data_IF_817710115681
#
_entry.id   IF_817710115681
#
_cell.length_a   1.000
_cell.length_b   1.000
_cell.length_c   1.000
_cell.angle_alpha   90.00
_cell.angle_beta   90.00
_cell.angle_gamma   90.00
#
_symmetry.space_group_name_H-M   'P 1'
#
loop_
_entity.id
_entity.type
_entity.pdbx_description
1 polymer ?
#
# COMPACT_ATOMS: atom_id res chain seq x y z
N UNK A 1 -24.77 21.74 -43.11
CA UNK A 1 -24.79 21.12 -41.36
C UNK A 1 -24.33 22.22 -40.10
N UNK A 2 -25.22 23.11 -40.12
CA UNK A 2 -25.39 24.31 -39.55
C UNK A 2 -25.30 23.62 -38.02
N UNK A 3 -24.19 23.36 -37.32
CA UNK A 3 -24.69 23.62 -35.56
C UNK A 3 -24.70 22.00 -35.23
N UNK A 4 -24.31 20.89 -36.43
CA UNK A 4 -24.71 19.97 -35.94
C UNK A 4 -23.54 18.67 -36.23
N UNK A 5 -22.50 18.95 -36.93
CA UNK A 5 -21.20 18.60 -37.28
C UNK A 5 -20.26 18.87 -36.17
N UNK A 6 -19.30 17.93 -36.19
CA UNK A 6 -18.39 17.46 -34.67
C UNK A 6 -16.52 17.07 -35.53
N UNK A 7 -15.69 18.16 -35.10
CA UNK A 7 -14.63 17.45 -35.15
C UNK A 7 -14.36 15.51 -35.25
N UNK A 8 -14.94 15.18 -34.47
CA UNK A 8 -14.59 13.37 -34.05
C UNK A 8 -15.74 13.16 -33.91
N UNK A 9 -16.19 12.06 -34.70
CA UNK A 9 -17.46 11.60 -35.29
C UNK A 9 -17.35 10.32 -34.05
N UNK A 10 -18.52 9.85 -33.31
CA UNK A 10 -18.62 8.83 -32.96
C UNK A 10 -18.57 7.32 -33.79
N UNK A 11 -17.76 6.49 -34.06
CA UNK A 11 -17.54 5.64 -35.16
C UNK A 11 -18.40 4.56 -34.59
N UNK A 12 -19.38 3.49 -35.05
CA UNK A 12 -20.05 2.28 -34.42
C UNK A 12 -20.20 1.24 -36.02
N UNK A 13 -20.21 -0.08 -35.60
CA UNK A 13 -20.26 -0.88 -36.69
C UNK A 13 -21.93 -1.05 -37.00
N UNK A 14 -22.37 -1.59 -38.19
CA UNK A 14 -23.67 -1.68 -38.54
C UNK A 14 -23.61 -2.97 -37.96
N UNK A 15 -24.68 -3.61 -37.56
CA UNK A 15 -25.40 -4.82 -37.66
C UNK A 15 -24.82 -5.67 -36.38
N UNK A 16 -24.16 -4.70 -35.68
CA UNK A 16 -23.54 -5.36 -34.20
C UNK A 16 -24.15 -4.78 -33.21
N UNK A 17 -24.92 -5.51 -31.83
CA UNK A 17 -25.46 -5.38 -31.00
C UNK A 17 -24.19 -4.54 -30.33
N UNK A 18 -24.37 -3.36 -30.06
CA UNK A 18 -23.46 -2.40 -28.78
C UNK A 18 -24.72 -1.90 -27.66
N UNK A 19 -23.67 -1.64 -26.84
CA UNK A 19 -24.16 -0.94 -25.29
C UNK A 19 -23.40 0.33 -25.17
N UNK A 20 -23.98 1.07 -24.97
CA UNK A 20 -23.71 2.71 -24.92
C UNK A 20 -23.78 2.67 -23.24
N UNK A 21 -22.95 3.89 -22.52
CA UNK A 21 -22.72 3.89 -21.38
C UNK A 21 -22.99 5.11 -21.16
N UNK A 22 -24.17 5.71 -20.86
CA UNK A 22 -24.17 7.45 -20.48
C UNK A 22 -24.05 7.57 -19.07
N UNK A 23 -23.44 8.59 -18.92
CA UNK A 23 -22.79 9.76 -17.70
C UNK A 23 -22.71 11.17 -18.13
N UNK A 24 -22.52 11.86 -16.86
CA UNK A 24 -22.42 13.17 -17.03
C UNK A 24 -20.82 13.34 -15.88
N UNK A 25 -20.16 14.53 -16.16
CA UNK A 25 -19.13 14.65 -15.05
C UNK A 25 -19.71 16.12 -14.05
N UNK A 26 -20.41 16.69 -14.65
CA UNK A 26 -20.78 18.50 -14.68
C UNK A 26 -22.31 18.18 -13.74
N UNK A 27 -23.03 18.71 -15.17
CA UNK A 27 -24.59 18.64 -14.72
C UNK A 27 -25.38 17.93 -15.50
N UNK A 28 -26.18 17.82 -15.77
CA UNK A 28 -27.69 16.96 -16.59
C UNK A 28 -27.50 17.13 -17.86
N UNK A 29 -27.17 16.19 -18.65
CA UNK A 29 -27.22 16.27 -19.98
C UNK A 29 -28.10 15.40 -20.65
N UNK A 30 -28.19 15.13 -21.82
CA UNK A 30 -28.82 14.20 -22.56
C UNK A 30 -28.49 13.47 -23.90
N UNK A 31 -27.85 12.52 -24.00
CA UNK A 31 -27.16 12.02 -25.41
C UNK A 31 -28.29 11.47 -26.00
N UNK A 32 -29.37 11.87 -27.27
CA UNK A 32 -30.06 12.13 -27.88
C UNK A 32 -29.91 12.08 -29.33
N UNK A 33 -30.24 10.44 -30.24
CA UNK A 33 -30.35 10.50 -31.84
C UNK A 33 -31.49 10.17 -32.11
N UNK A 34 -32.06 11.52 -32.73
CA UNK A 34 -33.08 11.48 -33.11
C UNK A 34 -33.80 9.91 -34.04
N UNK A 35 -33.03 9.69 -35.07
CA UNK A 35 -33.37 9.14 -36.39
C UNK A 35 -32.51 7.08 -35.83
N UNK A 36 -32.19 7.22 -34.48
CA UNK A 36 -31.68 6.35 -33.86
C UNK A 36 -32.70 5.64 -32.81
N UNK A 37 -33.86 6.53 -32.32
CA UNK A 37 -34.90 6.67 -31.54
C UNK A 37 -33.69 6.38 -30.06
N UNK A 38 -33.25 6.85 -29.48
CA UNK A 38 -31.98 6.71 -28.51
C UNK A 38 -31.92 8.33 -27.74
N UNK A 39 -32.47 7.97 -26.62
CA UNK A 39 -32.21 9.18 -25.63
C UNK A 39 -32.28 8.39 -24.49
N UNK A 40 -30.68 8.80 -23.84
CA UNK A 40 -30.23 8.54 -22.35
C UNK A 40 -29.94 10.02 -21.62
N UNK A 41 -30.11 10.15 -20.65
CA UNK A 41 -30.13 11.15 -20.01
C UNK A 41 -28.34 10.89 -19.34
N UNK A 42 -27.36 12.06 -19.33
CA UNK A 42 -26.15 11.56 -18.45
C UNK A 42 -26.46 12.53 -17.46
N UNK A 43 -26.31 11.63 -16.18
CA UNK A 43 -26.52 11.83 -14.58
C UNK A 43 -25.56 12.00 -14.04
N UNK A 44 -24.84 13.31 -13.40
CA UNK A 44 -23.61 12.49 -12.41
C UNK A 44 -24.00 11.85 -11.37
N UNK A 45 -23.24 11.13 -11.21
CA UNK A 45 -23.00 10.00 -10.38
C UNK A 45 -23.71 9.07 -10.63
N UNK A 46 -24.55 8.97 -12.01
CA UNK A 46 -25.05 7.50 -12.41
C UNK A 46 -25.24 6.96 -13.79
N UNK A 47 -24.48 5.87 -14.33
CA UNK A 47 -24.79 5.64 -15.48
C UNK A 47 -25.59 4.80 -16.11
N UNK A 48 -25.99 5.51 -16.91
CA UNK A 48 -27.46 4.99 -18.07
C UNK A 48 -26.96 4.08 -18.90
N UNK A 49 -27.57 2.73 -19.14
CA UNK A 49 -27.46 1.70 -20.26
C UNK A 49 -28.47 1.95 -21.30
N UNK A 50 -27.36 2.13 -22.36
CA UNK A 50 -28.64 1.93 -23.98
C UNK A 50 -27.84 0.83 -24.69
N UNK A 51 -29.28 0.49 -25.54
CA UNK A 51 -28.87 -0.70 -26.61
C UNK A 51 -28.74 0.00 -27.98
N UNK A 52 -27.21 -0.17 -28.38
CA UNK A 52 -27.12 0.24 -29.76
C UNK A 52 -27.68 -0.96 -31.20
N UNK A 53 -27.94 -0.58 -31.77
CA UNK A 53 -27.83 -1.56 -33.62
C UNK A 53 -28.72 -0.55 -34.36
N UNK A 54 -27.10 -0.15 -35.34
CA UNK A 54 -27.33 0.23 -36.58
C UNK A 54 -27.73 -0.45 -37.74
N UNK A 55 -28.96 -0.66 -38.43
CA UNK A 55 -29.09 -1.30 -39.34
C UNK A 55 -28.29 -0.95 -40.88
N UNK A 56 -28.49 0.47 -40.60
CA UNK A 56 -28.07 0.84 -42.32
C UNK A 56 -26.64 1.77 -41.92
N UNK A 57 -25.81 1.67 -42.92
CA UNK A 57 -24.72 2.15 -42.62
C UNK A 57 -25.09 3.83 -43.33
N UNK A 58 -24.16 4.79 -42.48
CA UNK A 58 -24.53 6.38 -42.48
C UNK A 58 -23.84 7.28 -41.49
N UNK A 59 -24.81 8.48 -41.69
CA UNK A 59 -24.38 8.94 -40.27
C UNK A 59 -25.42 9.91 -39.65
N UNK A 60 -25.40 10.04 -38.57
CA UNK A 60 -26.81 9.84 -37.91
C UNK A 60 -26.21 10.98 -36.42
N UNK A 61 -27.24 12.28 -36.74
CA UNK A 61 -27.21 13.26 -35.74
C UNK A 61 -28.15 13.72 -35.14
N UNK A 62 -27.79 13.93 -33.73
CA UNK A 62 -28.35 14.32 -32.40
C UNK A 62 -27.96 15.72 -32.21
N UNK A 63 -28.60 15.61 -30.59
CA UNK A 63 -28.21 17.11 -30.13
C UNK A 63 -28.44 16.46 -28.37
N UNK A 64 -28.01 17.21 -27.80
CA UNK A 64 -28.54 17.60 -26.71
C UNK A 64 -29.39 18.01 -26.10
N UNK A 65 -30.40 17.11 -25.14
CA UNK A 65 -31.87 16.99 -24.91
C UNK A 65 -32.27 17.32 -23.86
N UNK A 66 -31.48 17.85 -22.91
CA UNK A 66 -31.97 18.32 -21.52
C UNK A 66 -30.85 19.60 -21.06
N UNK A 67 -31.56 20.58 -20.18
CA UNK A 67 -30.74 22.05 -20.25
C UNK A 67 -29.97 21.65 -19.57
N UNK A 68 -28.32 21.91 -19.98
CA UNK A 68 -26.84 21.83 -19.34
C UNK A 68 -26.45 23.52 -19.62
N UNK A 69 -27.07 24.84 -19.41
CA UNK A 69 -26.56 25.51 -19.38
C UNK A 69 -26.60 26.69 -20.31
N UNK A 70 -25.45 27.56 -20.76
CA UNK A 70 -25.56 28.89 -22.07
C UNK A 70 -25.53 28.09 -23.09
N UNK A 71 -24.35 26.87 -23.18
CA UNK A 71 -24.23 26.17 -24.50
C UNK A 71 -24.72 25.22 -24.65
N UNK A 72 -25.72 24.94 -24.53
CA UNK A 72 -26.56 23.79 -24.10
C UNK A 72 -27.25 23.34 -25.95
N UNK A 73 -27.24 24.29 -27.14
CA UNK A 73 -27.17 23.93 -28.48
C UNK A 73 -26.24 23.80 -28.68
N UNK A 74 -25.36 24.15 -28.31
CA UNK A 74 -24.15 24.23 -28.82
C UNK A 74 -22.78 22.68 -28.84
N UNK A 75 -23.42 21.88 -28.32
CA UNK A 75 -22.74 20.60 -28.45
C UNK A 75 -23.78 19.23 -28.97
N UNK A 76 -23.78 18.88 -30.29
CA UNK A 76 -24.09 18.29 -30.99
C UNK A 76 -23.41 16.86 -30.70
N UNK A 77 -24.33 16.05 -31.11
CA UNK A 77 -23.70 14.36 -31.47
C UNK A 77 -24.23 13.97 -33.02
N UNK A 78 -22.70 13.22 -32.96
CA UNK A 78 -22.62 12.03 -34.47
C UNK A 78 -22.25 11.25 -34.64
N UNK A 79 -22.61 10.64 -35.14
CA UNK A 79 -22.74 8.68 -35.13
C UNK A 79 -22.06 8.45 -36.27
N UNK A 80 -21.59 7.65 -36.48
CA UNK A 80 -20.99 7.47 -38.09
C UNK A 80 -20.91 5.74 -38.06
N UNK A 81 -22.39 5.05 -38.93
CA UNK A 81 -21.97 3.34 -38.71
C UNK A 81 -21.70 3.33 -40.27
N UNK A 82 -20.93 2.28 -40.01
CA UNK A 82 -19.54 1.82 -40.85
C UNK A 82 -19.72 0.24 -40.89
N UNK A 83 -19.23 -0.27 -41.83
CA UNK A 83 -19.65 -1.86 -41.96
C UNK A 83 -18.39 -2.11 -41.17
N UNK A 84 -18.58 -3.52 -40.82
CA UNK A 84 -17.67 -4.35 -39.29
C UNK A 84 -16.01 -4.02 -40.07
N UNK A 85 -16.40 -4.31 -41.39
CA UNK A 85 -15.04 -4.29 -41.90
C UNK A 85 -13.99 -3.09 -41.67
N UNK A 86 -14.63 -1.75 -41.95
CA UNK A 86 -14.10 -0.82 -41.60
C UNK A 86 -13.92 -0.10 -40.85
N UNK A 87 -15.26 -0.14 -39.63
CA UNK A 87 -15.21 -0.11 -38.16
C UNK A 87 -13.92 -1.00 -37.52
N UNK A 88 -13.49 -1.78 -38.22
CA UNK A 88 -12.17 -2.98 -37.98
C UNK A 88 -11.37 -1.80 -38.11
N UNK A 89 -11.22 -1.71 -39.07
CA UNK A 89 -9.85 -0.74 -40.05
C UNK A 89 -9.27 0.51 -39.19
N UNK A 90 -10.65 1.37 -39.21
CA UNK A 90 -10.76 2.50 -38.19
C UNK A 90 -10.31 2.39 -36.91
N UNK A 91 -10.67 1.42 -35.94
CA UNK A 91 -10.06 1.07 -34.23
C UNK A 91 -8.95 0.90 -34.43
N UNK A 92 -8.17 -0.15 -35.32
CA UNK A 92 -6.76 -0.80 -35.38
C UNK A 92 -5.66 0.91 -36.02
N UNK A 93 -6.49 1.34 -36.60
CA UNK A 93 -5.76 3.03 -36.88
C UNK A 93 -5.62 3.68 -35.83
N UNK A 94 -6.92 3.91 -35.07
CA UNK A 94 -6.58 4.86 -34.12
C UNK A 94 -5.99 4.47 -32.85
N UNK A 95 -5.96 2.44 -32.59
CA UNK A 95 -5.25 2.26 -31.30
C UNK A 95 -3.62 2.45 -31.77
N UNK A 96 -3.30 1.78 -33.09
CA UNK A 96 -1.92 1.88 -33.45
C UNK A 96 -1.73 3.44 -33.45
N UNK A 97 -2.72 4.62 -33.45
CA UNK A 97 -1.63 5.37 -33.35
C UNK A 97 -1.66 6.17 -31.56
N UNK A 98 -2.87 5.92 -30.98
CA UNK A 98 -2.49 6.38 -29.51
C UNK A 98 -1.59 5.28 -28.78
N UNK A 99 -1.01 4.04 -29.33
CA UNK A 99 -0.09 3.50 -29.28
C UNK A 99 1.25 3.93 -29.49
N UNK A 100 1.25 4.28 -30.41
CA UNK A 100 2.53 5.53 -31.47
C UNK A 100 3.34 6.51 -31.12
N UNK A 101 1.76 7.17 -30.22
CA UNK A 101 2.50 8.09 -29.43
C UNK A 101 2.70 8.45 -28.22
N UNK A 102 2.66 6.95 -27.59
CA UNK A 102 3.85 6.62 -26.72
C UNK A 102 4.84 5.44 -27.24
N UNK A 103 5.92 6.88 -27.58
CA UNK A 103 7.11 6.00 -28.47
C UNK A 103 7.05 4.61 -27.94
N UNK A 104 7.06 3.50 -28.90
CA UNK A 104 7.78 2.45 -29.20
C UNK A 104 7.09 1.32 -30.40
N UNK A 105 7.64 1.73 -31.64
CA UNK A 105 6.48 1.05 -32.69
C UNK A 105 7.28 -0.21 -33.29
N UNK A 106 8.62 -1.39 -31.64
CA UNK A 106 8.80 -2.59 -31.97
C UNK A 106 9.04 -3.18 -30.53
N UNK A 107 7.78 -3.14 -29.88
CA UNK A 107 7.84 -4.20 -28.84
C UNK A 107 7.24 -5.34 -28.97
N UNK A 108 8.11 -5.90 -29.67
CA UNK A 108 8.51 -7.46 -29.72
C UNK A 108 8.65 -8.44 -28.51
N UNK A 109 8.14 -9.47 -28.99
CA UNK A 109 8.04 -10.78 -27.43
C UNK A 109 9.62 -10.70 -26.55
N UNK A 110 10.62 -10.23 -26.99
CA UNK A 110 11.48 -10.10 -26.64
C UNK A 110 11.52 -9.19 -25.14
N UNK A 111 10.41 -7.95 -25.23
CA UNK A 111 10.20 -7.20 -23.98
C UNK A 111 9.71 -7.83 -23.13
N UNK A 112 8.29 -8.69 -23.23
CA UNK A 112 7.60 -9.51 -22.73
C UNK A 112 8.76 -10.45 -21.61
N UNK A 113 9.49 -10.95 -22.60
CA UNK A 113 10.94 -11.97 -21.61
C UNK A 113 11.32 -10.95 -20.43
N UNK A 114 11.56 -9.57 -21.45
CA UNK A 114 12.95 -8.77 -20.55
C UNK A 114 11.73 -8.51 -19.38
N UNK A 115 10.36 -7.55 -19.37
CA UNK A 115 9.46 -7.07 -18.48
C UNK A 115 9.26 -8.35 -17.09
N UNK A 116 9.27 -9.39 -17.67
CA UNK A 116 8.99 -10.56 -16.26
C UNK A 116 10.30 -10.86 -16.11
N UNK A 117 11.24 -10.64 -16.45
CA UNK A 117 12.53 -10.91 -16.48
C UNK A 117 12.90 -10.11 -14.78
N UNK A 118 12.51 -8.49 -15.51
CA UNK A 118 13.09 -7.75 -14.63
C UNK A 118 12.17 -7.80 -13.36
N UNK A 119 10.73 -8.17 -13.39
CA UNK A 119 10.01 -8.03 -12.35
C UNK A 119 10.22 -9.29 -11.61
N UNK A 120 10.64 -10.63 -12.09
CA UNK A 120 11.43 -11.41 -11.60
C UNK A 120 12.44 -11.26 -10.10
N UNK A 121 13.84 -10.57 -11.54
CA UNK A 121 15.29 -10.22 -10.78
C UNK A 121 14.60 -9.10 -9.55
N UNK A 122 13.54 -8.16 -9.54
CA UNK A 122 13.02 -7.20 -8.81
C UNK A 122 12.24 -7.80 -7.24
N UNK A 123 11.75 -8.60 -7.57
CA UNK A 123 10.96 -9.91 -6.30
C UNK A 123 11.93 -10.34 -5.69
N UNK A 124 13.45 -10.80 -5.98
CA UNK A 124 14.00 -12.03 -5.47
C UNK A 124 14.72 -10.62 -4.94
N UNK A 125 15.25 -9.74 -5.40
CA UNK A 125 16.32 -8.33 -5.35
C UNK A 125 15.32 -8.02 -3.53
N UNK A 126 14.55 -7.82 -3.73
CA UNK A 126 13.46 -7.11 -2.63
C UNK A 126 13.62 -8.07 -1.33
N UNK A 127 13.40 -9.40 -1.81
CA UNK A 127 13.00 -10.06 -1.22
C UNK A 127 14.67 -10.94 -0.72
N UNK A 128 15.55 -10.58 -1.23
CA UNK A 128 17.22 -10.77 -0.66
C UNK A 128 17.69 -9.92 0.69
N UNK A 129 17.34 -8.62 0.33
CA UNK A 129 17.06 -7.43 0.69
C UNK A 129 16.37 -7.21 2.66
N UNK A 130 15.21 -7.64 1.86
CA UNK A 130 14.21 -7.98 3.34
C UNK A 130 14.84 -9.03 4.64
N UNK A 131 15.15 -10.10 3.66
CA UNK A 131 15.98 -11.26 4.59
C UNK A 131 17.30 -10.79 5.26
N UNK A 132 17.75 -10.01 4.43
CA UNK A 132 19.46 -9.37 4.79
C UNK A 132 19.35 -8.25 5.92
N UNK A 133 18.60 -7.29 5.85
CA UNK A 133 17.56 -6.55 6.96
C UNK A 133 17.34 -7.12 8.61
N UNK A 134 16.39 -8.49 7.78
CA UNK A 134 16.20 -9.26 9.10
C UNK A 134 16.93 -9.89 10.20
N UNK A 135 17.96 -10.48 9.05
CA UNK A 135 19.65 -11.15 10.00
C UNK A 135 20.45 -10.06 10.35
N UNK A 136 20.25 -8.95 9.96
CA UNK A 136 20.94 -7.84 10.83
C UNK A 136 20.63 -7.85 11.83
N UNK A 137 19.16 -7.23 12.11
CA UNK A 137 18.50 -7.14 13.07
C UNK A 137 17.94 -7.89 14.01
N UNK A 138 18.24 -9.41 13.64
CA UNK A 138 18.67 -10.52 14.92
C UNK A 138 19.60 -10.81 15.74
N UNK A 139 20.74 -10.42 14.90
CA UNK A 139 21.83 -10.02 15.15
C UNK A 139 21.75 -8.69 16.03
N UNK A 140 21.52 -8.08 16.13
CA UNK A 140 21.99 -6.53 16.75
C UNK A 140 20.93 -6.62 17.67
N UNK A 141 19.99 -7.33 17.74
CA UNK A 141 19.35 -7.69 19.22
C UNK A 141 19.33 -9.14 19.86
N UNK A 142 20.38 -10.12 19.32
CA UNK A 142 20.79 -10.95 20.25
C UNK A 142 22.04 -10.64 20.59
N UNK A 143 22.92 -9.77 20.50
CA UNK A 143 23.84 -9.55 21.74
C UNK A 143 23.51 -8.32 22.20
N UNK A 144 22.73 -7.41 22.25
CA UNK A 144 21.94 -6.72 23.05
C UNK A 144 21.57 -7.42 24.18
N UNK A 145 20.63 -8.77 23.76
CA UNK A 145 19.99 -9.25 25.16
C UNK A 145 20.90 -9.98 25.53
N UNK A 146 21.63 -10.81 24.64
CA UNK A 146 22.18 -11.99 25.51
C UNK A 146 23.92 -11.69 26.09
N UNK A 147 24.35 -10.60 25.50
CA UNK A 147 26.00 -10.15 25.55
C UNK A 147 25.43 -8.89 26.61
N UNK A 148 25.04 -7.95 26.12
CA UNK A 148 24.91 -6.16 26.97
C UNK A 148 24.51 -6.61 27.75
N UNK A 149 23.30 -6.83 28.03
CA UNK A 149 22.36 -6.71 29.33
C UNK A 149 22.81 -7.62 30.55
N UNK A 150 23.05 -8.88 30.57
CA UNK A 150 23.53 -9.82 31.35
C UNK A 150 24.86 -8.93 32.14
N UNK A 151 25.68 -8.61 31.19
CA UNK A 151 27.19 -7.54 32.03
C UNK A 151 26.54 -6.55 32.56
N UNK A 152 25.25 -5.43 31.48
CA UNK A 152 25.15 -4.42 32.75
C UNK A 152 24.68 -4.73 34.03
N UNK A 153 23.93 -5.96 33.94
CA UNK A 153 23.38 -6.32 35.42
C UNK A 153 24.10 -7.22 36.06
N UNK A 154 25.54 -7.71 35.84
CA UNK A 154 26.26 -8.12 36.52
C UNK A 154 27.27 -7.04 37.08
N UNK A 155 27.50 -5.77 36.16
CA UNK A 155 28.14 -4.79 37.14
C UNK A 155 26.98 -4.26 38.08
N UNK A 156 25.72 -3.87 37.76
CA UNK A 156 25.32 -3.13 39.03
C UNK A 156 25.39 -4.03 40.22
N UNK A 157 25.10 -4.88 40.22
CA UNK A 157 25.68 -5.89 41.13
C UNK A 157 26.27 -5.69 41.85
N UNK A 158 27.65 -6.18 41.24
CA UNK A 158 29.14 -6.05 41.78
C UNK A 158 29.53 -4.57 42.32
N UNK A 159 28.94 -3.29 41.79
CA UNK A 159 29.20 -2.31 42.45
C UNK A 159 27.85 -2.00 44.06
N UNK A 160 26.55 -2.79 43.34
CA UNK A 160 25.85 -2.56 44.93
C UNK A 160 26.88 -2.95 45.78
N UNK A 161 27.27 -4.25 45.50
CA UNK A 161 28.09 -5.31 46.58
C UNK A 161 28.88 -4.52 47.38
N UNK A 162 30.05 -4.55 46.20
CA UNK A 162 31.06 -3.76 46.76
C UNK A 162 30.86 -2.66 47.55
N UNK A 163 30.16 -1.04 47.06
CA UNK A 163 29.50 -0.32 47.83
C UNK A 163 29.17 -0.70 49.31
N UNK A 164 28.37 -1.56 49.44
CA UNK A 164 27.81 -1.98 50.64
C UNK A 164 28.89 -2.49 51.88
N UNK A 165 29.51 -3.64 51.22
CA UNK A 165 31.13 -3.68 51.80
C UNK A 165 32.01 -2.30 52.24
N UNK A 166 32.45 -1.31 51.33
CA UNK A 166 33.09 -0.28 52.04
C UNK A 166 32.35 0.55 52.67
N UNK A 167 31.27 0.08 52.65
CA UNK A 167 30.50 1.42 53.74
C UNK A 167 30.42 0.56 54.96
N UNK A 168 30.47 -0.57 55.38
CA UNK A 168 30.14 -1.27 56.58
C UNK A 168 31.67 -1.47 56.99
N UNK A 169 32.89 -1.24 56.23
CA UNK A 169 34.11 -1.32 56.80
C UNK A 169 34.76 0.58 57.07
N UNK A 170 33.87 1.41 56.84
CA UNK A 170 33.65 2.67 57.32
C UNK A 170 33.18 3.24 58.32
N UNK A 171 31.85 2.31 58.65
CA UNK A 171 31.23 2.67 59.81
C UNK A 171 31.79 1.46 60.94
N UNK A 172 32.56 0.66 60.65
CA UNK A 172 33.30 -0.51 61.67
C UNK A 172 34.84 0.69 62.00
N UNK A 173 35.64 1.57 61.34
CA UNK A 173 36.38 1.77 61.79
C UNK A 173 35.49 3.66 62.57
N UNK A 174 34.80 3.85 62.30
CA UNK A 174 34.41 5.09 62.90
C UNK A 174 33.30 4.70 64.40
N UNK A 175 33.09 3.54 63.96
CA UNK A 175 32.38 2.74 65.94
C UNK A 175 33.90 2.28 66.77
N UNK A 176 35.00 1.73 66.43
CA UNK A 176 35.95 1.39 66.85
C UNK A 176 36.80 2.88 67.71
N UNK A 177 36.16 4.02 66.78
CA UNK A 177 36.83 5.67 67.38
C UNK A 177 35.74 5.83 68.51
N UNK A 178 34.50 5.31 68.12
CA UNK A 178 33.34 5.81 69.26
C UNK A 178 33.60 4.88 70.18
N UNK A 179 33.97 4.02 70.35
CA UNK A 179 33.87 2.71 71.64
C UNK A 179 35.18 2.87 72.72
N UNK A 180 36.26 3.77 72.06
CA UNK A 180 37.21 4.18 72.71
C UNK A 180 36.48 5.22 73.90
N UNK A 181 35.85 6.11 73.19
CA UNK A 181 35.21 7.04 73.63
C UNK A 181 33.97 6.90 74.94
N UNK A 182 33.18 5.72 74.41
CA UNK A 182 31.78 5.49 74.82
C UNK A 182 31.65 4.28 74.65
N UNK A 183 31.85 3.34 75.80
CA UNK A 183 31.96 2.11 75.48
C UNK A 183 30.32 1.69 75.65
N UNK A 184 29.61 1.97 76.01
CA UNK A 184 28.17 1.98 76.50
C UNK A 184 27.21 2.27 75.19
N UNK A 185 27.50 3.35 75.12
CA UNK A 185 27.00 4.07 73.77
C UNK A 185 27.18 3.13 72.59
N UNK A 186 28.36 3.03 72.48
CA UNK A 186 28.69 2.17 71.24
C UNK A 186 28.54 0.95 70.92
N UNK A 187 27.97 0.15 72.56
CA UNK A 187 27.40 -1.49 72.13
C UNK A 187 25.98 -1.50 71.90
N UNK A 188 24.51 -0.28 72.20
CA UNK A 188 23.85 -0.04 72.08
C UNK A 188 23.47 0.02 70.51
N UNK A 189 24.65 1.22 69.87
CA UNK A 189 24.89 1.95 68.92
C UNK A 189 24.85 0.44 67.82
N UNK A 190 25.91 -0.46 68.03
CA UNK A 190 26.54 -1.52 67.41
C UNK A 190 25.63 -2.68 66.74
N UNK A 191 24.19 -2.83 68.04
CA UNK A 191 22.89 -3.56 68.19
C UNK A 191 21.92 -3.03 67.04
N UNK A 192 21.70 -1.93 67.00
CA UNK A 192 20.64 -1.29 65.98
C UNK A 192 21.26 -1.16 64.57
N UNK A 193 22.80 -0.85 64.47
CA UNK A 193 23.75 -0.55 63.06
C UNK A 193 23.39 -2.57 62.62
N UNK A 194 23.77 -3.55 63.35
CA UNK A 194 23.31 -5.04 62.95
C UNK A 194 22.28 -5.20 62.69
N UNK A 195 20.91 -4.80 63.17
CA UNK A 195 19.72 -4.85 62.91
C UNK A 195 19.23 -4.23 61.29
N UNK A 196 20.05 -3.32 61.55
CA UNK A 196 19.39 -2.02 59.92
C UNK A 196 20.54 -3.20 58.62
N UNK A 197 21.52 -3.69 59.38
CA UNK A 197 22.20 -4.38 58.17
C UNK A 197 21.41 -5.61 57.75
N UNK A 198 21.28 -6.46 58.75
CA UNK A 198 20.19 -7.75 58.51
C UNK A 198 18.98 -7.57 57.52
N UNK A 199 18.18 -6.57 58.29
CA UNK A 199 17.04 -6.06 57.29
C UNK A 199 17.51 -5.40 55.69
N UNK A 200 18.68 -4.79 55.48
CA UNK A 200 19.11 -4.33 54.09
C UNK A 200 19.70 -5.65 53.25
N UNK A 201 20.04 -6.89 53.89
CA UNK A 201 20.74 -7.38 53.19
C UNK A 201 18.74 -8.83 53.07
N UNK A 202 18.52 -8.64 53.54
CA UNK A 202 16.52 -9.35 53.37
C UNK A 202 16.17 -8.30 52.42
N UNK A 203 16.50 -7.41 52.64
CA UNK A 203 15.56 -6.50 51.50
C UNK A 203 16.07 -6.62 49.68
N UNK A 204 17.68 -6.70 49.84
CA UNK A 204 18.14 -6.72 48.44
C UNK A 204 18.21 -8.29 47.71
N UNK A 205 17.95 -9.48 48.65
CA UNK A 205 17.84 -10.66 48.91
C UNK A 205 16.35 -10.65 47.98
N UNK A 206 15.54 -10.21 48.44
CA UNK A 206 14.00 -10.23 47.85
C UNK A 206 13.84 -9.42 46.88
N UNK A 207 14.54 -7.89 46.61
CA UNK A 207 13.51 -6.96 45.55
C UNK A 207 14.71 -7.22 44.28
N UNK A 208 15.85 -7.75 44.75
CA UNK A 208 16.67 -7.90 43.32
C UNK A 208 15.98 -9.00 42.43
N UNK A 209 15.72 -10.52 43.01
CA UNK A 209 15.08 -11.09 42.15
C UNK A 209 13.31 -11.03 41.42
N UNK A 210 12.65 -10.07 42.35
CA UNK A 210 11.80 -9.52 42.03
C UNK A 210 11.56 -8.09 41.05
N UNK A 211 12.36 -7.67 40.91
CA UNK A 211 12.99 -6.71 39.80
C UNK A 211 13.17 -7.13 38.32
N UNK A 212 14.05 -8.20 38.58
CA UNK A 212 14.48 -8.84 37.61
C UNK A 212 13.27 -9.64 36.98
N UNK A 213 12.69 -10.19 37.79
CA UNK A 213 11.28 -10.77 37.07
C UNK A 213 9.84 -10.15 36.17
N UNK A 214 9.82 -8.91 37.05
CA UNK A 214 8.52 -7.84 36.66
C UNK A 214 9.41 -7.15 35.45
N UNK A 215 10.70 -7.17 35.22
CA UNK A 215 11.76 -6.76 33.95
C UNK A 215 11.38 -7.72 32.95
N UNK A 216 11.83 -8.80 32.79
CA UNK A 216 11.46 -9.81 32.44
C UNK A 216 10.40 -9.95 31.51
N UNK A 217 9.02 -10.01 32.82
CA UNK A 217 7.49 -9.88 32.00
C UNK A 217 6.92 -8.91 31.08
N UNK A 218 7.44 -7.44 31.52
CA UNK A 218 7.22 -6.72 30.66
C UNK A 218 7.85 -6.13 29.49
N UNK A 219 8.86 -7.27 29.19
CA UNK A 219 9.63 -7.50 27.72
C UNK A 219 9.21 -8.34 27.30
N UNK A 220 8.92 -9.58 27.54
CA UNK A 220 7.94 -10.52 27.00
C UNK A 220 6.52 -9.84 26.30
N UNK A 221 5.64 -9.12 27.04
CA UNK A 221 4.45 -8.98 26.72
C UNK A 221 4.71 -7.82 25.73
N UNK A 222 5.94 -7.12 25.54
CA UNK A 222 6.22 -6.00 24.59
C UNK A 222 6.12 -7.11 23.20
N UNK A 223 7.52 -8.29 23.42
CA UNK A 223 7.48 -9.26 22.65
C UNK A 223 5.82 -9.77 21.89
N UNK A 224 5.41 -10.50 22.96
CA UNK A 224 3.94 -10.70 22.54
C UNK A 224 2.95 -9.91 22.15
N UNK A 225 3.05 -8.43 22.46
CA UNK A 225 2.60 -7.64 21.63
C UNK A 225 2.66 -7.52 19.98
N UNK A 226 3.96 -7.47 20.07
CA UNK A 226 4.90 -7.04 18.44
C UNK A 226 4.10 -8.47 17.41
N UNK A 227 4.38 -9.61 18.47
CA UNK A 227 4.04 -10.58 17.91
C UNK A 227 2.29 -10.86 16.86
N UNK A 228 1.44 -10.51 17.60
CA UNK A 228 -0.02 -10.50 17.36
C UNK A 228 -0.05 -8.93 17.02
N UNK A 229 0.43 -8.03 16.60
CA UNK A 229 0.42 -6.90 15.62
C UNK A 229 1.45 -7.15 14.10
N UNK A 230 1.86 -7.85 14.53
CA UNK A 230 2.61 -7.84 13.05
C UNK A 230 1.82 -8.15 11.94
N UNK A 231 0.85 -9.41 12.14
CA UNK A 231 -0.13 -9.45 10.37
C UNK A 231 -0.79 -8.24 10.15
N UNK A 232 -1.08 -7.05 11.08
CA UNK A 232 -1.63 -5.96 11.07
C UNK A 232 -0.95 -4.89 10.26
N UNK A 233 0.24 -5.04 10.59
CA UNK A 233 1.48 -4.25 10.23
C UNK A 233 1.77 -4.45 8.72
N UNK A 234 1.74 -5.81 8.59
CA UNK A 234 1.94 -6.44 7.46
C UNK A 234 0.50 -6.56 6.05
N UNK A 235 -0.52 -6.24 6.32
CA UNK A 235 -1.69 -6.04 5.76
C UNK A 235 -1.57 -4.52 5.56
N UNK A 236 -1.68 -3.98 6.45
CA UNK A 236 -1.53 -2.02 6.13
C UNK A 236 -0.39 -2.31 4.83
N UNK A 237 0.92 -2.82 5.23
CA UNK A 237 1.64 -2.01 3.92
C UNK A 237 1.31 -2.95 2.38
N UNK A 238 0.73 -4.27 2.75
CA UNK A 238 0.32 -4.79 1.28
C UNK A 238 -1.44 -3.98 0.96
N UNK A 239 -2.24 -3.32 1.57
CA UNK A 239 -3.05 -2.44 1.24
C UNK A 239 -2.51 -0.83 0.95
N UNK A 240 -1.57 -0.32 1.70
CA UNK A 240 -0.75 0.62 0.87
C UNK A 240 -0.41 0.14 -0.69
N UNK A 241 0.24 -0.69 -0.87
CA UNK A 241 0.66 -1.29 -2.51
C UNK A 241 -0.73 -1.50 -3.38
N UNK A 242 -1.68 -2.05 -2.61
CA UNK A 242 -2.60 -2.05 -3.84
C UNK A 242 -3.75 -0.85 -3.92
N UNK A 243 -3.67 0.06 -2.82
CA UNK A 243 -4.16 1.22 -2.68
C UNK A 243 -3.56 2.14 -3.68
N UNK A 244 -2.26 1.86 -3.37
CA UNK A 244 -1.19 3.15 -4.80
C UNK A 244 -1.71 2.50 -6.51
N UNK A 245 -2.94 3.06 -6.46
CA UNK A 245 -3.11 3.24 -8.38
C UNK A 245 -2.01 4.16 -8.70
N UNK A 246 -1.40 5.38 -7.94
CA UNK A 246 -0.50 6.01 -8.65
C UNK A 246 0.68 6.10 -8.77
N UNK A 247 1.12 4.87 -8.69
CA UNK A 247 2.68 4.19 -9.28
C UNK A 247 2.21 4.56 -10.45
N UNK A 248 3.09 5.32 -11.46
CA UNK A 248 2.89 4.91 -12.90
C UNK A 248 3.59 3.46 -13.83
N UNK A 249 4.44 2.58 -13.20
CA UNK A 249 4.33 1.63 -13.65
C UNK A 249 3.38 0.45 -13.04
N UNK A 250 2.62 0.41 -12.32
CA UNK A 250 1.28 0.00 -12.32
C UNK A 250 0.07 0.02 -13.46
N UNK A 251 -0.24 1.70 -13.47
CA UNK A 251 -1.07 2.43 -14.43
C UNK A 251 -0.65 1.65 -16.04
N UNK A 252 0.38 1.96 -16.31
CA UNK A 252 1.47 1.59 -17.16
C UNK A 252 1.10 -0.05 -17.32
N UNK A 253 1.57 -0.88 -16.72
CA UNK A 253 1.14 -1.94 -17.24
C UNK A 253 -0.15 -2.46 -17.09
N UNK A 254 -1.17 -1.82 -16.73
CA UNK A 254 -2.49 -1.97 -16.71
C UNK A 254 -2.77 -1.66 -18.29
N UNK A 255 -2.92 -0.14 -18.89
CA UNK A 255 -2.62 0.17 -19.93
C UNK A 255 -2.08 -0.46 -21.36
N UNK A 256 -0.96 -1.43 -21.24
CA UNK A 256 -0.43 -2.15 -21.66
C UNK A 256 -1.20 -3.36 -22.04
N UNK A 257 -1.75 -3.93 -20.61
CA UNK A 257 -2.55 -5.25 -20.79
C UNK A 257 -4.26 -4.73 -21.00
N UNK A 258 -4.70 -4.14 -21.34
CA UNK A 258 -5.94 -3.84 -21.57
C UNK A 258 -5.65 -3.40 -22.94
N UNK A 259 -4.52 -2.81 -23.66
CA UNK A 259 -4.49 -2.74 -25.06
C UNK A 259 -4.19 -3.46 -26.22
N UNK A 260 -3.26 -4.49 -24.91
CA UNK A 260 -3.08 -6.83 -26.10
C UNK A 260 -4.61 -7.18 -25.88
N UNK A 261 -5.49 -6.97 -24.18
CA UNK A 261 -6.28 -7.80 -24.63
C UNK A 261 -7.80 -7.13 -25.99
N UNK A 262 -7.76 -5.83 -25.87
CA UNK A 262 -8.35 -5.01 -26.87
C UNK A 262 -7.98 -5.76 -28.28
N UNK A 263 -6.72 -5.21 -28.69
CA UNK A 263 -6.15 -6.02 -29.98
C UNK A 263 -6.18 -7.61 -30.51
N UNK A 264 -6.08 -8.87 -29.20
CA UNK A 264 -6.74 -9.95 -29.25
C UNK A 264 -7.94 -10.55 -29.27
N UNK A 265 -9.06 -9.51 -28.62
CA UNK A 265 -10.44 -9.51 -28.65
C UNK A 265 -10.80 -9.06 -30.15
N UNK A 266 -10.04 -7.79 -30.85
CA UNK A 266 -10.22 -7.48 -32.19
C UNK A 266 -9.84 -8.48 -32.85
N UNK A 267 -8.77 -9.43 -32.90
CA UNK A 267 -8.71 -10.19 -33.89
C UNK A 267 -9.57 -11.36 -33.83
N UNK A 268 -10.43 -11.77 -33.14
CA UNK A 268 -10.95 -12.51 -32.78
C UNK A 268 -12.03 -12.04 -33.61
N UNK A 269 -12.86 -10.79 -33.17
CA UNK A 269 -13.86 -10.13 -33.90
C UNK A 269 -13.51 -10.56 -35.62
N UNK A 270 -12.58 -9.89 -36.05
CA UNK A 270 -12.43 -9.62 -37.37
C UNK A 270 -12.84 -11.01 -37.93
N UNK A 271 -11.71 -12.25 -37.66
CA UNK A 271 -11.62 -13.55 -37.48
C UNK A 271 -13.39 -14.13 -38.03
N UNK A 272 -14.07 -13.86 -36.96
CA UNK A 272 -15.43 -14.42 -36.94
C UNK A 272 -15.80 -13.57 -38.24
N UNK A 273 -15.88 -12.25 -37.85
CA UNK A 273 -16.87 -11.79 -39.32
C UNK A 273 -16.14 -11.49 -41.03
N UNK A 274 -14.98 -12.30 -40.94
CA UNK A 274 -14.14 -12.32 -42.58
C UNK A 274 -14.75 -13.69 -42.73
N UNK A 275 -15.34 -14.64 -41.97
CA UNK A 275 -16.23 -15.83 -42.13
C UNK A 275 -17.00 -16.33 -42.87
N UNK A 276 -17.92 -14.82 -42.45
CA UNK A 276 -19.14 -14.31 -43.13
C UNK A 276 -19.41 -13.23 -44.09
#
# INVERSE_FOLDING_TARGET
>A
YRMLEVDNRCVVSCFLQMRGLVTSDDVVHSWAIPSASVKADGIPGRINQVSLCFVNSGVFYGQCSELCGVNHSFMPICVEAVSGKVFSEWIMGNHNSNMNSGGSKNRGYFMIVGDVVYWVFSIIYEGVYISAKLYVLWWYYFFEYCVVFPVKFALEGVYSLTSMFFKTCVSLVMWVGWFVSDPVGATVGALVFLGDKIFSVVYFSVTSPMKAFVWLVSKACKVAWFVVNFPLFAFDAWIDVMSSFSNNETKQWIVTHIARNTSEFYRAMVEYYSKK
#
